data_IF_318712773437
#
_entry.id   IF_318712773437
#
_cell.length_a   1.000
_cell.length_b   1.000
_cell.length_c   1.000
_cell.angle_alpha   90.00
_cell.angle_beta   90.00
_cell.angle_gamma   90.00
#
_symmetry.space_group_name_H-M   'P 1'
#
loop_
_entity.id
_entity.type
_entity.pdbx_description
1 polymer ?
#
# COMPACT_ATOMS: atom_id res chain seq x y z
N UNK A 1 3.11 27.81 -10.81
CA UNK A 1 2.68 26.47 -10.76
C UNK A 1 2.06 26.26 -9.59
N UNK A 2 0.93 25.80 -9.23
CA UNK A 2 0.55 25.38 -7.69
C UNK A 2 0.95 23.87 -7.60
N UNK A 3 1.32 24.32 -5.88
CA UNK A 3 1.95 23.18 -5.36
C UNK A 3 1.27 21.60 -5.51
N UNK A 4 -0.16 22.24 -5.54
CA UNK A 4 -1.30 20.78 -6.20
C UNK A 4 -0.51 20.12 -7.37
N UNK A 5 -0.62 20.71 -8.32
CA UNK A 5 0.30 20.12 -9.92
C UNK A 5 1.04 19.38 -9.64
N UNK A 6 1.84 19.83 -9.60
CA UNK A 6 3.34 19.44 -8.80
C UNK A 6 3.07 17.76 -8.13
N UNK A 7 2.47 17.93 -6.74
CA UNK A 7 2.30 16.27 -6.29
C UNK A 7 1.63 15.56 -6.82
N UNK A 8 0.53 16.17 -7.90
CA UNK A 8 -0.77 15.52 -9.08
C UNK A 8 0.57 14.73 -10.06
N UNK A 9 1.40 15.43 -10.19
CA UNK A 9 2.52 15.04 -11.68
C UNK A 9 3.40 14.08 -10.85
N UNK A 10 3.61 14.07 -9.55
CA UNK A 10 4.78 13.79 -8.99
C UNK A 10 4.10 12.00 -8.52
N UNK A 11 3.19 11.79 -8.34
CA UNK A 11 2.39 11.28 -7.93
C UNK A 11 1.77 9.96 -9.22
N UNK A 12 2.05 10.30 -10.23
CA UNK A 12 1.60 10.10 -11.38
C UNK A 12 0.25 9.55 -11.67
N UNK A 13 -0.64 10.99 -10.93
CA UNK A 13 -2.34 10.55 -10.82
C UNK A 13 -2.94 11.32 -12.65
N UNK A 14 -3.58 9.55 -12.63
CA UNK A 14 -4.39 10.02 -13.84
C UNK A 14 -5.31 11.01 -14.27
N UNK A 15 -6.33 11.39 -15.19
CA UNK A 15 -7.43 12.23 -14.91
C UNK A 15 -8.65 12.41 -14.37
N UNK A 16 -8.20 10.76 -13.89
CA UNK A 16 -9.65 10.37 -12.63
C UNK A 16 -9.02 11.26 -10.90
N UNK A 17 -8.45 11.18 -10.90
CA UNK A 17 -7.89 11.68 -9.50
C UNK A 17 -7.00 13.07 -9.27
N UNK A 18 -7.52 13.94 -8.53
CA UNK A 18 -6.62 15.21 -8.51
C UNK A 18 -6.30 15.41 -6.86
N UNK A 19 -5.32 16.61 -6.66
CA UNK A 19 -4.83 16.85 -5.65
C UNK A 19 -5.84 17.81 -5.16
N UNK A 20 -6.31 18.17 -4.09
CA UNK A 20 -7.68 19.10 -3.90
C UNK A 20 -6.65 19.97 -2.88
N UNK A 21 -5.54 19.87 -1.93
CA UNK A 21 -4.93 20.15 -0.92
C UNK A 21 -3.95 19.48 -0.68
N UNK A 22 -2.57 20.54 -0.05
CA UNK A 22 -1.48 19.83 0.83
C UNK A 22 -1.21 20.68 1.84
N UNK A 23 -0.93 20.13 2.75
CA UNK A 23 -0.06 21.22 4.07
C UNK A 23 0.71 20.43 4.65
N UNK A 24 1.95 21.30 4.68
CA UNK A 24 3.39 20.94 4.93
C UNK A 24 3.43 21.49 6.49
N UNK A 25 3.50 20.28 7.17
CA UNK A 25 4.39 21.34 8.38
C UNK A 25 5.60 21.01 8.49
N UNK A 26 6.31 21.99 8.92
CA UNK A 26 7.64 21.97 9.22
C UNK A 26 8.15 21.93 10.32
N UNK A 27 7.15 22.04 11.72
CA UNK A 27 6.98 21.90 13.14
C UNK A 27 7.31 19.85 12.92
N UNK A 28 6.08 19.64 12.53
CA UNK A 28 6.25 18.39 12.88
C UNK A 28 6.90 17.39 11.87
N UNK A 29 7.28 17.82 10.66
CA UNK A 29 8.15 17.32 10.03
C UNK A 29 7.24 16.45 8.74
N UNK A 30 6.05 16.68 8.75
CA UNK A 30 4.47 16.17 8.27
C UNK A 30 4.20 16.28 6.91
N UNK A 31 3.67 16.17 5.90
CA UNK A 31 3.20 16.69 4.88
C UNK A 31 1.96 15.69 4.14
N UNK A 32 0.89 16.50 4.33
CA UNK A 32 -1.03 15.64 4.52
C UNK A 32 -1.07 16.15 3.04
N UNK A 33 -1.36 14.93 2.00
CA UNK A 33 -1.62 15.46 0.51
C UNK A 33 -3.31 14.98 0.37
N UNK A 34 -4.34 15.80 0.24
CA UNK A 34 -5.39 15.65 0.25
C UNK A 34 -5.77 15.09 -1.31
N UNK A 35 -6.56 14.18 -1.70
CA UNK A 35 -6.61 13.32 -3.06
C UNK A 35 -8.42 13.37 -3.02
N UNK A 36 -8.90 13.39 -4.34
CA UNK A 36 -10.20 13.14 -4.50
C UNK A 36 -10.37 12.79 -6.32
N UNK A 37 -11.48 12.33 -6.30
CA UNK A 37 -11.58 11.55 -7.84
C UNK A 37 -12.46 13.02 -8.42
N UNK A 38 -12.36 12.57 -9.58
CA UNK A 38 -13.55 14.06 -10.26
C UNK A 38 -14.87 13.44 -9.92
N UNK A 39 -15.70 14.69 -10.35
CA UNK A 39 -17.08 14.67 -10.73
C UNK A 39 -17.44 14.10 -11.74
N UNK A 40 -18.52 13.31 -11.71
CA UNK A 40 -18.96 11.90 -12.81
C UNK A 40 -17.85 11.54 -13.52
N UNK A 41 -16.68 11.02 -12.68
CA UNK A 41 -15.84 9.41 -12.84
C UNK A 41 -16.93 8.36 -12.46
N UNK A 42 -17.21 7.43 -13.38
CA UNK A 42 -17.44 5.97 -13.30
C UNK A 42 -16.56 4.98 -13.05
N UNK A 43 -16.71 4.37 -11.92
CA UNK A 43 -15.63 3.53 -11.33
C UNK A 43 -16.52 1.98 -11.93
N UNK A 44 -14.97 1.70 -12.38
CA UNK A 44 -15.08 -0.28 -13.15
C UNK A 44 -15.55 -1.23 -12.07
N UNK A 45 -16.54 -2.01 -12.19
CA UNK A 45 -16.35 -3.20 -11.07
C UNK A 45 -15.25 -3.98 -10.80
N UNK A 46 -14.83 -4.70 -9.91
CA UNK A 46 -13.76 -5.30 -9.75
C UNK A 46 -14.03 -6.80 -10.78
N UNK A 47 -15.36 -7.46 -10.68
CA UNK A 47 -15.68 -8.38 -11.22
C UNK A 47 -16.17 -8.45 -12.59
N UNK A 48 -17.19 -7.59 -13.02
CA UNK A 48 -17.64 -7.55 -14.56
C UNK A 48 -16.94 -6.18 -15.24
N UNK A 49 -16.21 -5.65 -14.59
CA UNK A 49 -15.79 -4.30 -15.27
C UNK A 49 -16.76 -2.99 -15.65
N UNK A 50 -17.84 -3.35 -15.60
CA UNK A 50 -19.12 -2.15 -15.87
C UNK A 50 -19.13 -1.12 -15.25
N UNK A 51 -18.94 0.14 -15.56
CA UNK A 51 -18.75 1.29 -14.72
C UNK A 51 -20.26 1.78 -13.94
N UNK A 52 -20.23 1.98 -12.73
CA UNK A 52 -21.15 2.76 -12.22
C UNK A 52 -20.92 4.20 -11.51
N UNK A 53 -21.78 4.68 -11.48
CA UNK A 53 -21.10 5.80 -10.35
C UNK A 53 -20.92 5.98 -8.96
N UNK A 54 -20.55 6.50 -8.33
CA UNK A 54 -20.50 6.80 -6.75
C UNK A 54 -21.62 6.76 -6.05
N UNK A 55 -21.88 6.02 -4.96
CA UNK A 55 -22.87 5.46 -4.34
C UNK A 55 -22.84 6.58 -3.33
N UNK A 56 -21.72 6.55 -2.03
CA UNK A 56 -21.35 7.37 -1.36
C UNK A 56 -19.74 7.05 -1.08
N UNK A 57 -19.47 7.86 0.02
CA UNK A 57 -17.32 7.94 -0.31
C UNK A 57 -16.70 7.70 1.31
N UNK A 58 -15.84 7.14 1.70
CA UNK A 58 -14.98 6.83 3.01
C UNK A 58 -13.72 7.37 2.43
N UNK A 59 -13.64 8.52 3.48
CA UNK A 59 -12.02 9.00 3.82
C UNK A 59 -11.08 7.84 3.69
N UNK A 60 -10.16 7.71 3.34
CA UNK A 60 -8.97 6.48 3.52
C UNK A 60 -7.47 7.43 3.70
N UNK A 61 -6.78 6.61 4.49
CA UNK A 61 -5.24 7.08 4.50
C UNK A 61 -4.36 5.98 4.15
N UNK A 62 -3.42 6.55 3.26
CA UNK A 62 -2.17 5.77 3.43
C UNK A 62 -0.56 6.29 3.68
N UNK A 63 -0.04 5.98 4.08
CA UNK A 63 1.33 6.50 4.50
C UNK A 63 2.31 6.18 3.25
N UNK A 64 2.64 7.13 2.68
CA UNK A 64 3.31 7.24 0.94
C UNK A 64 5.28 7.33 1.71
N UNK A 65 6.07 7.08 0.47
CA UNK A 65 7.39 7.78 0.41
C UNK A 65 7.36 9.06 1.38
N UNK A 66 8.37 9.17 2.05
CA UNK A 66 8.97 10.64 2.45
C UNK A 66 8.86 11.73 1.54
N UNK A 67 8.48 12.47 1.02
CA UNK A 67 8.78 13.77 0.36
C UNK A 67 9.83 14.26 1.02
N UNK A 68 10.67 14.78 0.88
CA UNK A 68 12.30 15.09 1.39
C UNK A 68 12.25 14.69 3.02
N UNK A 69 12.80 15.06 4.08
CA UNK A 69 12.67 15.07 5.05
C UNK A 69 11.18 14.75 5.85
N UNK A 70 9.79 14.72 5.15
CA UNK A 70 8.83 14.94 5.36
C UNK A 70 8.09 14.10 5.65
N UNK A 71 7.53 13.45 6.84
CA UNK A 71 6.64 12.29 7.01
C UNK A 71 5.18 12.39 6.29
N UNK A 72 4.91 11.73 5.31
CA UNK A 72 4.24 11.73 3.78
C UNK A 72 2.81 10.89 4.11
N UNK A 73 1.46 11.74 4.56
CA UNK A 73 0.45 10.73 4.26
C UNK A 73 -0.27 11.14 3.46
N UNK A 74 -1.37 10.56 2.53
CA UNK A 74 -1.88 10.51 1.54
C UNK A 74 -3.29 10.68 2.51
N UNK A 75 -4.11 11.32 1.70
CA UNK A 75 -5.77 11.12 2.32
C UNK A 75 -6.75 11.65 1.14
N UNK A 76 -7.43 9.82 1.05
CA UNK A 76 -8.32 10.41 -0.39
C UNK A 76 -9.58 9.93 0.29
N UNK A 77 -11.00 10.33 -0.61
CA UNK A 77 -12.15 10.02 -0.69
C UNK A 77 -12.33 8.99 -1.67
N UNK A 78 -12.44 7.55 -1.16
CA UNK A 78 -12.40 6.53 -2.09
C UNK A 78 -13.94 6.40 -2.02
N UNK A 79 -14.74 5.96 -3.25
CA UNK A 79 -15.94 5.62 -3.73
C UNK A 79 -16.41 4.51 -3.48
N UNK A 80 -17.45 4.21 -2.41
CA UNK A 80 -18.09 3.26 -2.51
C UNK A 80 -18.98 3.33 -3.49
N UNK A 81 -19.38 2.06 -4.45
CA UNK A 81 -19.54 1.62 -5.75
C UNK A 81 -21.19 0.99 -5.39
N UNK A 82 -22.32 1.35 -5.82
CA UNK A 82 -22.92 -0.16 -5.52
C UNK A 82 -23.06 -1.03 -7.28
N UNK A 83 -22.82 -2.18 -7.03
CA UNK A 83 -23.16 -2.64 -8.57
C UNK A 83 -24.37 -3.57 -8.25
N UNK A 84 -25.27 -3.70 -8.83
CA UNK A 84 -26.58 -4.20 -9.44
C UNK A 84 -26.36 -5.44 -8.69
N UNK A 85 -25.67 -6.21 -9.75
CA UNK A 85 -25.17 -7.58 -9.39
C UNK A 85 -24.44 -7.74 -8.44
N UNK A 86 -23.09 -7.74 -7.67
CA UNK A 86 -22.34 -7.30 -7.34
C UNK A 86 -21.99 -6.77 -5.45
N UNK A 87 -23.05 -5.93 -5.56
CA UNK A 87 -23.39 -5.34 -4.15
C UNK A 87 -22.47 -3.88 -4.10
N UNK A 88 -22.19 -3.27 -2.93
CA UNK A 88 -21.42 -2.12 -2.56
C UNK A 88 -19.82 -2.32 -2.49
N UNK A 89 -19.24 -2.37 -3.35
CA UNK A 89 -17.51 -2.24 -3.25
C UNK A 89 -16.81 -1.16 -2.66
N UNK A 90 -16.37 -0.67 -2.16
CA UNK A 90 -14.90 0.29 -2.88
C UNK A 90 -14.27 0.08 -3.58
N UNK A 91 -14.00 1.78 -4.45
CA UNK A 91 -13.31 1.78 -5.82
C UNK A 91 -11.88 1.10 -5.60
N UNK A 92 -11.28 0.87 -6.46
CA UNK A 92 -9.86 0.54 -6.69
C UNK A 92 -8.88 2.10 -6.65
N UNK A 93 -7.95 2.06 -5.88
CA UNK A 93 -6.90 3.11 -6.46
C UNK A 93 -5.74 2.90 -6.95
N UNK A 94 -5.05 3.81 -7.74
CA UNK A 94 -4.12 3.00 -8.56
C UNK A 94 -2.55 3.22 -7.46
N UNK A 95 -2.46 4.49 -6.50
CA UNK A 95 -1.69 4.11 -5.63
C UNK A 95 -1.28 3.15 -4.54
N UNK A 96 -2.29 2.63 -4.28
CA UNK A 96 -2.56 1.31 -3.14
C UNK A 96 -3.28 0.19 -3.11
N UNK A 97 -3.08 -0.83 -2.76
CA UNK A 97 -3.26 -1.85 -2.91
C UNK A 97 -4.50 -2.16 -2.54
N UNK A 98 -5.68 -2.73 -2.52
CA UNK A 98 -6.88 -3.31 -1.34
C UNK A 98 -6.47 -3.35 0.30
N UNK A 99 -6.91 -3.06 0.99
CA UNK A 99 -6.34 -3.14 2.61
C UNK A 99 -4.89 -2.74 2.96
N UNK A 100 -4.31 -2.30 2.15
CA UNK A 100 -3.17 -1.49 2.61
C UNK A 100 -3.04 -0.19 3.24
N UNK A 101 -2.49 0.37 4.65
CA UNK A 101 -2.57 0.99 4.49
C UNK A 101 -1.05 1.86 4.04
N UNK A 102 -0.61 1.45 3.23
CA UNK A 102 0.55 1.86 2.58
C UNK A 102 0.37 1.98 1.10
N UNK A 103 0.90 3.12 0.52
CA UNK A 103 0.93 3.34 -0.90
C UNK A 103 2.26 2.20 -1.71
N UNK A 104 1.72 1.69 -3.01
CA UNK A 104 2.57 0.50 -3.75
C UNK A 104 3.94 1.76 -3.88
N UNK A 105 4.05 2.93 -3.79
CA UNK A 105 5.60 3.54 -4.16
C UNK A 105 6.01 2.89 -3.29
N UNK A 106 5.71 3.48 -1.24
CA UNK A 106 6.15 2.74 0.07
C UNK A 106 6.17 1.33 -0.09
N UNK A 107 5.57 0.82 -0.40
CA UNK A 107 5.92 -1.08 -0.31
C UNK A 107 6.71 -1.75 -1.43
N UNK A 108 7.03 -1.05 -2.30
CA UNK A 108 8.10 -0.92 -3.04
C UNK A 108 9.43 -0.35 -2.48
N UNK A 109 9.51 0.69 -1.85
CA UNK A 109 10.97 1.05 -0.97
C UNK A 109 11.28 -0.04 -0.05
N UNK A 110 10.23 -0.17 0.41
CA UNK A 110 10.31 -1.37 1.77
C UNK A 110 11.00 -2.51 1.21
N UNK A 111 9.83 -3.06 0.23
CA UNK A 111 10.58 -4.38 -0.36
C UNK A 111 12.08 -4.63 -0.62
N UNK A 112 12.51 -3.40 -1.31
CA UNK A 112 13.62 -3.04 -1.44
C UNK A 112 14.96 -2.68 -0.56
N UNK A 113 14.47 -2.11 0.09
CA UNK A 113 15.55 -1.95 1.44
C UNK A 113 15.63 -3.25 2.07
N UNK A 114 14.92 -3.86 2.49
CA UNK A 114 14.76 -4.99 3.01
C UNK A 114 15.37 -6.48 2.57
N UNK A 115 15.43 -6.21 1.54
CA UNK A 115 16.73 -6.99 0.65
C UNK A 115 18.20 -6.63 1.29
N UNK A 116 18.74 -5.90 1.81
CA UNK A 116 19.84 -5.00 1.93
C UNK A 116 20.25 -5.21 3.34
N UNK A 117 18.97 -5.09 3.71
CA UNK A 117 19.01 -4.59 5.72
C UNK A 117 18.41 -5.08 6.32
N UNK A 118 18.48 -5.46 7.71
CA UNK A 118 17.21 -5.74 8.54
C UNK A 118 15.99 -5.04 8.48
N UNK A 119 14.80 -5.52 8.94
CA UNK A 119 13.55 -4.58 8.92
C UNK A 119 13.61 -3.32 9.47
N UNK A 120 13.86 -3.60 10.96
CA UNK A 120 14.00 -2.55 11.81
C UNK A 120 15.16 -1.17 11.78
N UNK A 121 16.03 -1.84 10.84
CA UNK A 121 16.46 -0.39 10.40
C UNK A 121 16.01 0.57 8.82
N UNK A 122 15.29 -0.53 8.54
CA UNK A 122 14.12 -0.21 7.42
C UNK A 122 13.25 0.66 7.56
N UNK A 123 12.61 0.34 9.26
CA UNK A 123 11.58 0.88 10.36
C UNK A 123 12.13 2.25 10.37
N UNK A 124 13.17 2.61 10.83
CA UNK A 124 13.58 3.55 11.48
C UNK A 124 13.95 4.47 10.25
N UNK A 125 15.12 4.12 9.04
CA UNK A 125 14.84 5.04 7.84
C UNK A 125 13.84 5.55 7.77
N UNK A 126 12.93 4.63 7.55
CA UNK A 126 11.17 5.00 7.19
C UNK A 126 10.68 6.02 7.91
N UNK A 127 10.92 5.81 9.35
CA UNK A 127 10.20 6.87 10.19
C UNK A 127 8.97 5.60 10.64
N UNK A 128 8.94 4.86 10.69
CA UNK A 128 7.97 3.86 10.78
C UNK A 128 7.84 2.29 11.83
N UNK A 129 6.70 1.97 12.13
CA UNK A 129 6.92 0.48 12.80
C UNK A 129 7.10 -0.65 11.78
N UNK A 130 8.36 -1.51 12.31
CA UNK A 130 8.64 -2.30 11.55
C UNK A 130 7.44 -3.31 11.56
N UNK A 131 6.67 -3.67 12.83
CA UNK A 131 5.37 -4.49 13.03
C UNK A 131 4.72 -4.38 11.59
N UNK A 132 4.37 -3.20 11.17
CA UNK A 132 3.81 -2.67 9.98
C UNK A 132 4.47 -3.17 8.41
N UNK A 133 6.01 -3.24 8.43
CA UNK A 133 6.61 -3.54 7.79
C UNK A 133 6.70 -5.16 7.35
N UNK A 134 6.75 -6.04 8.30
CA UNK A 134 6.49 -7.11 8.03
C UNK A 134 5.38 -7.65 7.53
N UNK A 135 3.98 -7.00 7.82
CA UNK A 135 2.87 -7.03 7.75
C UNK A 135 2.50 -7.37 5.79
N UNK A 136 3.43 -6.29 5.22
CA UNK A 136 4.04 -5.81 4.11
C UNK A 136 4.73 -6.81 3.72
N UNK A 137 5.72 -7.59 3.98
CA UNK A 137 6.59 -8.64 3.41
C UNK A 137 6.05 -9.49 3.29
N UNK A 138 5.28 -9.63 4.70
CA UNK A 138 4.44 -11.51 4.81
C UNK A 138 3.44 -11.65 3.73
N UNK A 139 2.74 -10.76 3.04
CA UNK A 139 1.65 -10.61 2.21
C UNK A 139 2.38 -11.07 1.19
N UNK A 140 3.52 -10.11 0.55
CA UNK A 140 4.03 -10.39 -1.25
C UNK A 140 4.94 -11.94 -0.69
N UNK A 141 5.51 -12.30 0.29
CA UNK A 141 6.09 -13.92 0.72
C UNK A 141 4.88 -14.75 -0.03
N UNK A 142 4.07 -14.50 0.87
CA UNK A 142 2.88 -15.45 0.58
C UNK A 142 2.23 -15.38 -0.20
N UNK A 143 2.04 -14.36 -1.36
CA UNK A 143 1.41 -14.02 -2.87
C UNK A 143 2.35 -14.56 -4.23
N UNK A 144 3.95 -14.27 -3.83
CA UNK A 144 4.68 -15.09 -4.40
C UNK A 144 5.35 -16.01 -4.42
N UNK A 145 5.38 -16.96 -3.18
CA UNK A 145 6.14 -18.20 -2.58
C UNK A 145 4.95 -19.30 -1.70
N UNK A 146 3.68 -19.59 -2.45
CA UNK A 146 2.37 -20.58 -1.70
C UNK A 146 3.38 -21.59 -0.54
N UNK A 147 3.87 -21.97 -1.40
CA UNK A 147 4.62 -23.56 -0.92
C UNK A 147 5.66 -22.89 0.67
N UNK A 148 6.26 -21.75 0.71
CA UNK A 148 6.68 -21.11 1.73
C UNK A 148 5.65 -20.51 2.96
N UNK A 149 4.53 -20.24 2.34
CA UNK A 149 3.10 -19.79 3.39
C UNK A 149 2.41 -20.77 3.84
N UNK A 150 2.87 -22.11 3.14
CA UNK A 150 2.08 -23.93 3.36
C UNK A 150 3.37 -24.11 4.98
N UNK A 151 4.48 -24.15 4.55
CA UNK A 151 5.36 -24.50 5.51
C UNK A 151 5.19 -23.94 6.74
N UNK A 152 5.33 -22.49 6.86
CA UNK A 152 5.20 -21.70 7.66
C UNK A 152 3.47 -21.75 8.55
N UNK A 153 2.44 -22.11 7.76
CA UNK A 153 1.72 -22.67 8.15
C UNK A 153 1.59 -23.66 9.28
N UNK A 154 2.57 -24.75 8.38
CA UNK A 154 2.52 -25.89 8.95
C UNK A 154 3.10 -25.97 10.51
N UNK A 155 4.25 -25.43 9.87
CA UNK A 155 5.53 -25.28 11.11
C UNK A 155 4.52 -24.57 12.35
N UNK A 156 3.81 -23.26 12.23
CA UNK A 156 2.79 -22.73 13.54
C UNK A 156 2.26 -24.08 14.00
N UNK A 157 1.26 -24.71 13.25
CA UNK A 157 0.34 -25.56 14.01
C UNK A 157 0.95 -26.80 14.46
N UNK A 158 1.91 -26.66 14.03
CA UNK A 158 2.95 -28.32 14.33
C UNK A 158 3.75 -28.20 15.44
N UNK A 159 4.35 -26.84 15.60
CA UNK A 159 5.07 -26.70 17.03
C UNK A 159 6.24 -27.54 16.89
N UNK A 160 6.79 -27.19 15.74
CA UNK A 160 8.61 -27.87 15.51
C UNK A 160 9.13 -26.73 15.34
N UNK A 161 10.26 -26.45 16.49
CA UNK A 161 11.39 -25.58 16.47
C UNK A 161 11.99 -26.31 15.33
N UNK A 162 12.47 -25.36 14.28
CA UNK A 162 13.50 -25.62 13.12
C UNK A 162 14.54 -26.49 13.55
N UNK A 163 14.79 -27.76 13.82
CA UNK A 163 16.39 -28.11 13.83
C UNK A 163 16.93 -28.37 12.43
N UNK A 164 18.20 -27.30 12.32
CA UNK A 164 19.05 -27.20 11.08
C UNK A 164 18.31 -28.22 10.03
N UNK A 165 18.33 -27.89 9.33
CA UNK A 165 18.44 -28.60 7.81
C UNK A 165 19.94 -28.84 7.63
N UNK A 166 20.21 -30.19 7.55
CA UNK A 166 21.45 -30.51 7.39
C UNK A 166 21.90 -30.26 5.62
N UNK A 167 22.43 -29.02 5.57
CA UNK A 167 23.90 -29.01 4.16
C UNK A 167 23.92 -29.72 4.18
N UNK A 168 24.29 -31.29 4.18
CA UNK A 168 25.07 -31.84 3.50
C UNK A 168 24.55 -33.16 2.82
N UNK A 169 24.38 -32.96 1.69
CA UNK A 169 24.25 -34.03 0.73
C UNK A 169 24.60 -33.19 -0.80
N UNK A 170 25.64 -32.25 -1.05
CA UNK A 170 25.41 -32.20 -2.57
C UNK A 170 26.91 -32.08 -2.65
N UNK A 171 28.04 -32.99 -2.71
CA UNK A 171 29.12 -33.61 -3.38
C UNK A 171 29.20 -35.02 -3.57
N UNK A 172 28.77 -35.40 -4.35
CA UNK A 172 28.89 -36.52 -5.01
C UNK A 172 28.92 -36.63 -6.37
#
# INVERSE_FOLDING_TARGET
MEANNLFAMALQLGSEWKVTRSELSPVDHSLMIWLDFREGHRFPCPECGHPSPAHDTVEKRWRHKNFWQYKTELIARVPRVDFPEHGVRLAEVPWARSGSGFTLMMEAVILMLSQEMPVSQVAEILKEQDTRLWRILEHYVHSLCPEVARARQWLVANGERLQSVDLEEADG
#
